data_IF_821485230432
#
_entry.id   IF_821485230432
#
_cell.length_a   1.000
_cell.length_b   1.000
_cell.length_c   1.000
_cell.angle_alpha   90.00
_cell.angle_beta   90.00
_cell.angle_gamma   90.00
#
_symmetry.space_group_name_H-M   'P 1'
#
loop_
_entity.id
_entity.type
_entity.pdbx_description
1 polymer ?
#
# COMPACT_ATOMS: atom_id res chain seq x y z
N UNK A 1 1.79 0.63 15.88
CA UNK A 1 1.71 1.31 14.79
C UNK A 1 1.42 2.63 15.54
N UNK A 2 1.80 3.57 14.39
CA UNK A 2 2.57 5.20 14.89
C UNK A 2 0.74 5.70 14.21
N UNK A 3 0.08 6.75 15.14
CA UNK A 3 -1.04 7.42 15.25
C UNK A 3 -1.31 7.70 13.60
N UNK A 4 -0.03 8.08 13.11
CA UNK A 4 -0.15 8.26 11.46
C UNK A 4 -0.07 7.20 10.63
N UNK A 5 -0.11 6.01 10.53
CA UNK A 5 -0.08 4.93 9.70
C UNK A 5 -1.77 4.29 10.25
N UNK A 6 -1.73 4.39 11.39
CA UNK A 6 -3.63 4.46 11.59
C UNK A 6 -4.71 5.16 11.46
N UNK A 7 -4.24 5.94 11.25
CA UNK A 7 -5.14 7.40 10.33
C UNK A 7 -4.94 6.74 8.72
N UNK A 8 -4.33 6.95 8.34
CA UNK A 8 -3.65 6.71 6.87
C UNK A 8 -4.08 5.05 6.43
N UNK A 9 -4.15 4.33 6.89
CA UNK A 9 -4.79 2.84 6.74
C UNK A 9 -6.21 3.07 6.58
N UNK A 10 -6.85 3.17 7.12
CA UNK A 10 -8.13 3.75 7.68
C UNK A 10 -8.47 4.57 6.17
N UNK A 11 -7.76 5.89 6.24
CA UNK A 11 -8.15 6.55 4.93
C UNK A 11 -8.14 5.36 3.69
N UNK A 12 -7.45 4.80 3.50
CA UNK A 12 -6.99 3.65 2.48
C UNK A 12 -7.99 3.03 2.12
N UNK A 13 -8.47 2.18 3.49
CA UNK A 13 -9.92 1.34 3.45
C UNK A 13 -10.87 1.87 2.99
N UNK A 14 -11.16 3.40 3.24
CA UNK A 14 -12.51 4.09 3.19
C UNK A 14 -12.10 4.92 1.50
N UNK A 15 -10.97 5.18 1.03
CA UNK A 15 -11.22 5.03 -0.89
C UNK A 15 -11.21 3.77 -1.51
N UNK A 16 -10.79 2.62 -1.02
CA UNK A 16 -10.82 1.33 -1.82
C UNK A 16 -12.54 1.14 -1.82
N UNK A 17 -13.45 1.49 -0.23
CA UNK A 17 -14.30 1.27 -0.23
C UNK A 17 -15.38 2.28 -1.52
N UNK A 18 -15.11 3.40 -1.59
CA UNK A 18 -15.60 4.26 -2.43
C UNK A 18 -15.36 4.55 -4.37
N UNK A 19 -14.59 3.22 -4.20
CA UNK A 19 -13.48 3.44 -5.62
C UNK A 19 -12.51 4.08 -6.19
N UNK A 20 -12.06 4.57 -5.10
CA UNK A 20 -10.75 5.99 -5.06
C UNK A 20 -9.57 5.77 -5.18
N UNK A 21 -9.27 4.73 -6.10
CA UNK A 21 -8.19 3.55 -6.11
C UNK A 21 -6.80 4.00 -6.04
N UNK A 22 -6.69 5.61 -6.66
CA UNK A 22 -5.75 6.16 -6.52
C UNK A 22 -5.27 6.75 -5.03
N UNK A 23 -6.16 7.80 -4.59
CA UNK A 23 -5.86 7.98 -3.25
C UNK A 23 -5.90 6.77 -1.97
N UNK A 24 -6.08 5.50 -2.56
CA UNK A 24 -5.85 4.37 -1.62
C UNK A 24 -4.47 4.14 -1.62
N UNK A 25 -4.04 4.06 -2.87
CA UNK A 25 -2.14 3.88 -3.59
C UNK A 25 -1.64 4.66 -2.77
N UNK A 26 -1.80 6.29 -2.57
CA UNK A 26 -1.26 7.18 -2.10
C UNK A 26 -1.35 7.33 -0.57
N UNK A 27 -1.87 6.75 0.47
CA UNK A 27 -2.41 6.55 1.39
C UNK A 27 -1.51 5.60 1.92
N UNK A 28 -1.43 4.17 1.09
CA UNK A 28 -1.12 3.11 1.61
C UNK A 28 0.58 3.45 1.65
N UNK A 29 0.81 4.22 0.21
CA UNK A 29 2.35 4.54 -0.51
C UNK A 29 3.11 4.82 1.40
N UNK A 30 2.48 6.04 1.41
CA UNK A 30 2.46 7.03 2.49
C UNK A 30 2.61 6.72 4.14
N UNK A 31 2.20 5.30 4.39
CA UNK A 31 2.36 4.03 5.16
C UNK A 31 3.56 3.51 4.81
N UNK A 32 3.76 2.88 3.95
CA UNK A 32 5.04 2.15 3.89
C UNK A 32 6.42 2.82 3.88
N UNK A 33 6.12 4.77 3.29
CA UNK A 33 7.20 5.21 3.67
C UNK A 33 7.98 5.44 5.11
N UNK A 34 7.00 4.95 6.11
CA UNK A 34 7.20 4.94 7.35
C UNK A 34 7.09 4.12 8.57
N UNK A 35 6.33 2.74 7.75
CA UNK A 35 6.81 1.80 8.17
C UNK A 35 6.56 0.66 6.81
N UNK A 36 7.91 0.39 6.53
CA UNK A 36 8.61 -0.06 5.25
C UNK A 36 7.85 -1.48 5.47
N UNK A 37 7.27 -2.23 6.35
CA UNK A 37 7.09 -3.67 6.99
C UNK A 37 5.82 -3.40 6.90
N UNK A 38 4.79 -2.49 6.80
CA UNK A 38 3.47 -2.54 7.65
C UNK A 38 2.74 -3.33 6.58
N UNK A 39 2.16 -4.71 7.08
CA UNK A 39 1.43 -5.83 6.28
C UNK A 39 0.02 -5.01 5.51
N UNK A 40 -0.46 -4.32 6.78
CA UNK A 40 -1.96 -3.63 5.96
C UNK A 40 -1.80 -2.65 4.79
N UNK A 41 -0.29 -1.49 4.92
CA UNK A 41 -0.28 -1.14 3.64
C UNK A 41 -0.16 -1.37 2.48
N UNK A 42 0.54 -3.22 2.30
CA UNK A 42 1.08 -3.83 1.35
C UNK A 42 -0.11 -4.10 0.80
N UNK A 43 -1.07 -4.74 1.42
CA UNK A 43 -2.17 -5.04 1.09
C UNK A 43 -3.06 -4.17 0.24
N UNK A 44 -3.35 -3.07 0.93
CA UNK A 44 -4.15 -1.66 0.61
C UNK A 44 -4.12 -1.37 -0.85
N UNK A 45 -2.61 -1.30 -0.85
CA UNK A 45 -1.58 -0.66 -2.25
C UNK A 45 -1.42 -1.38 -3.17
N UNK A 46 -1.67 -3.43 -2.89
CA UNK A 46 -1.87 -4.25 -3.48
C UNK A 46 -3.23 -4.39 -4.32
N UNK A 47 -4.30 -4.12 -3.34
CA UNK A 47 -5.77 -4.20 -3.67
C UNK A 47 -5.69 -2.61 -4.95
N UNK A 48 -5.22 -1.70 -4.55
CA UNK A 48 -5.66 0.08 -5.43
C UNK A 48 -4.62 -0.31 -6.57
N UNK A 49 -3.73 -0.96 -6.62
CA UNK A 49 -3.20 -1.64 -8.03
C UNK A 49 -4.27 -2.69 -9.27
N UNK A 50 -4.47 -3.35 -8.36
CA UNK A 50 -5.17 -4.41 -9.19
C UNK A 50 -6.47 -3.95 -9.63
N UNK A 51 -7.21 -3.23 -8.31
CA UNK A 51 -7.88 -2.41 -9.28
C UNK A 51 -8.30 -1.03 -9.96
N UNK A 52 -6.70 -0.55 -10.08
CA UNK A 52 -6.46 0.38 -11.21
C UNK A 52 -6.14 -0.20 -12.47
N UNK A 53 -5.94 -1.78 -12.28
CA UNK A 53 -5.15 -2.46 -13.80
C UNK A 53 -4.13 -1.89 -13.90
N UNK A 54 -3.20 -1.21 -13.03
CA UNK A 54 -1.95 -1.32 -13.15
C UNK A 54 -0.91 -2.11 -12.63
N UNK A 55 -1.32 -3.74 -13.20
CA UNK A 55 -0.59 -4.65 -12.81
C UNK A 55 1.23 -4.96 -12.70
N UNK A 56 1.95 -4.44 -13.88
CA UNK A 56 2.87 -3.80 -13.49
C UNK A 56 3.48 -3.39 -12.25
N UNK A 57 2.56 -2.20 -12.09
CA UNK A 57 2.86 -1.80 -10.66
C UNK A 57 2.76 -2.31 -9.45
N UNK A 58 1.99 -3.75 -9.19
CA UNK A 58 1.45 -4.26 -8.27
C UNK A 58 2.61 -5.37 -7.85
N UNK A 59 3.28 -6.00 -9.75
CA UNK A 59 4.05 -6.95 -9.21
C UNK A 59 5.77 -5.80 -9.00
N UNK A 60 5.92 -4.66 -9.36
CA UNK A 60 7.27 -3.96 -9.14
C UNK A 60 7.10 -4.03 -7.31
N UNK A 61 6.11 -3.93 -6.61
CA UNK A 61 5.84 -3.11 -5.06
C UNK A 61 6.52 -4.66 -4.37
N UNK A 62 5.60 -5.75 -4.92
CA UNK A 62 5.75 -6.96 -4.55
C UNK A 62 7.36 -7.51 -4.54
N UNK A 63 7.99 -6.86 -5.42
CA UNK A 63 9.38 -7.41 -5.75
C UNK A 63 10.69 -6.40 -5.02
N UNK A 64 10.14 -5.49 -4.94
CA UNK A 64 10.75 -4.39 -4.13
C UNK A 64 10.73 -5.18 -2.17
N UNK A 65 9.47 -5.65 -2.21
CA UNK A 65 8.53 -6.07 -0.62
C UNK A 65 10.31 -7.71 -0.94
N UNK A 66 10.03 -8.14 -1.79
CA UNK A 66 10.82 -9.78 -1.86
C UNK A 66 12.41 -9.37 -1.59
N UNK A 67 12.90 -7.99 -2.50
CA UNK A 67 13.96 -7.82 -2.74
C UNK A 67 14.37 -7.27 -1.17
N UNK A 68 13.82 -6.38 -0.73
CA UNK A 68 14.57 -5.71 0.54
C UNK A 68 14.27 -6.77 1.83
N UNK A 69 13.37 -7.96 1.56
CA UNK A 69 13.51 -9.10 2.46
C UNK A 69 14.52 -9.91 2.00
N UNK A 70 15.55 -10.15 1.25
CA UNK A 70 16.25 -11.15 0.79
C UNK A 70 17.77 -10.34 0.63
N UNK A 71 17.33 -8.61 1.20
CA UNK A 71 18.75 -7.94 1.38
C UNK A 71 19.17 -7.67 2.90
N UNK A 72 18.30 -8.19 4.06
CA UNK A 72 18.29 -7.89 5.41
C UNK A 72 18.95 -9.24 5.91
#
# INVERSE_FOLDING_TARGET
MSSFAKTKLKAARDALGKKKYEAARDAASQVLDYEPENYNAHVFLGLAFLELGQHDKSEQVKLLHIFRAWMR
#
